data_IF_153883653477
#
_entry.id   IF_153883653477
#
_cell.length_a   1.000
_cell.length_b   1.000
_cell.length_c   1.000
_cell.angle_alpha   90.00
_cell.angle_beta   90.00
_cell.angle_gamma   90.00
#
_symmetry.space_group_name_H-M   'P 1'
#
loop_
_entity.id
_entity.type
_entity.pdbx_description
1 polymer ?
#
# COMPACT_ATOMS: atom_id res chain seq x y z
N UNK A 1 -33.42 -52.98 4.86
CA UNK A 1 -31.90 -52.01 5.17
C UNK A 1 -30.67 -53.27 5.10
N UNK A 2 -30.12 -52.77 3.67
CA UNK A 2 -29.32 -53.83 3.39
C UNK A 2 -27.94 -53.49 4.39
N UNK A 3 -27.00 -54.03 4.88
CA UNK A 3 -26.10 -53.47 5.53
C UNK A 3 -25.05 -53.92 4.50
N UNK A 4 -24.26 -52.66 4.57
CA UNK A 4 -23.33 -53.28 3.77
C UNK A 4 -21.85 -53.14 4.51
N UNK A 5 -21.39 -54.65 3.98
CA UNK A 5 -19.82 -55.13 4.53
C UNK A 5 -19.03 -54.41 4.21
N UNK A 6 -18.43 -53.80 5.16
CA UNK A 6 -16.62 -52.95 4.88
C UNK A 6 -15.96 -53.56 5.18
N UNK A 7 -14.98 -54.28 4.02
CA UNK A 7 -14.08 -55.32 3.68
C UNK A 7 -12.63 -54.36 3.70
N UNK A 8 -12.31 -54.22 4.94
CA UNK A 8 -10.37 -53.55 4.68
C UNK A 8 -9.69 -54.46 3.77
N UNK A 9 -9.41 -53.15 2.80
CA UNK A 9 -8.40 -54.20 1.72
C UNK A 9 -7.15 -54.10 2.72
N UNK A 10 -6.17 -55.14 2.36
CA UNK A 10 -4.65 -55.60 3.00
C UNK A 10 -3.82 -54.59 2.00
N UNK A 11 -3.00 -53.91 2.96
CA UNK A 11 -2.38 -52.71 2.05
C UNK A 11 -2.31 -51.14 1.96
N UNK A 12 -4.30 -50.80 2.33
CA UNK A 12 -4.47 -49.96 2.41
C UNK A 12 -4.11 -48.84 3.56
N UNK A 13 -3.59 -49.24 4.48
CA UNK A 13 -2.95 -48.02 5.79
C UNK A 13 -1.64 -47.88 5.18
N UNK A 14 -1.16 -48.40 4.14
CA UNK A 14 0.03 -48.11 3.66
C UNK A 14 -0.06 -46.64 2.50
N UNK A 15 -0.94 -46.70 1.95
CA UNK A 15 -1.67 -45.44 1.47
C UNK A 15 -2.15 -44.06 1.77
N UNK A 16 -2.26 -44.52 3.54
CA UNK A 16 -2.78 -43.18 4.22
C UNK A 16 -1.58 -42.93 5.25
N UNK A 17 -0.43 -43.79 4.93
CA UNK A 17 0.60 -43.79 6.06
C UNK A 17 0.81 -41.94 5.83
N UNK A 18 0.99 -41.11 7.16
CA UNK A 18 1.31 -39.80 6.95
C UNK A 18 2.90 -39.91 6.55
N UNK A 19 3.36 -39.96 5.13
CA UNK A 19 4.75 -39.44 4.84
C UNK A 19 5.12 -37.89 5.76
N UNK A 20 6.06 -38.26 6.36
CA UNK A 20 6.22 -36.99 7.34
C UNK A 20 7.65 -36.77 6.25
N UNK A 21 6.96 -35.08 6.06
CA UNK A 21 7.86 -34.34 5.01
C UNK A 21 8.69 -34.27 6.51
N UNK A 22 10.21 -34.78 6.35
CA UNK A 22 11.08 -33.85 6.71
C UNK A 22 11.49 -32.83 6.68
N UNK A 23 10.93 -31.62 7.54
CA UNK A 23 10.46 -30.50 6.91
C UNK A 23 12.52 -30.47 7.17
N UNK A 24 13.22 -30.53 5.74
CA UNK A 24 14.75 -30.49 5.52
C UNK A 24 14.68 -28.76 6.37
N UNK A 25 15.13 -28.23 6.96
CA UNK A 25 15.93 -27.04 7.53
C UNK A 25 16.57 -26.09 6.45
N UNK A 26 17.35 -26.82 5.57
CA UNK A 26 18.12 -26.29 4.33
C UNK A 26 17.44 -25.43 3.62
N UNK A 27 15.92 -26.60 3.22
CA UNK A 27 15.22 -25.61 2.40
C UNK A 27 15.03 -24.25 2.86
N UNK A 28 14.85 -23.66 4.17
CA UNK A 28 14.16 -22.61 4.46
C UNK A 28 15.65 -21.70 4.23
N UNK A 29 16.41 -22.09 4.17
CA UNK A 29 17.79 -20.81 3.87
C UNK A 29 17.43 -20.72 1.98
N UNK A 30 17.57 -21.62 1.39
CA UNK A 30 17.24 -21.43 0.32
C UNK A 30 15.91 -20.81 -0.62
N UNK A 31 14.80 -20.47 0.58
CA UNK A 31 13.76 -19.76 0.11
C UNK A 31 14.02 -18.23 0.33
N UNK A 32 14.74 -18.18 1.52
CA UNK A 32 15.21 -16.97 2.16
C UNK A 32 16.08 -16.11 1.14
N UNK A 33 17.05 -16.70 0.12
CA UNK A 33 17.87 -15.93 -0.63
C UNK A 33 16.37 -16.08 -2.09
N UNK A 34 15.66 -16.83 -2.36
CA UNK A 34 14.98 -16.61 -3.57
C UNK A 34 13.45 -15.51 -3.26
N UNK A 35 13.35 -15.29 -2.43
CA UNK A 35 12.36 -14.18 -1.90
C UNK A 35 13.15 -12.84 -2.07
N UNK A 36 13.12 -12.00 -3.02
CA UNK A 36 13.44 -10.98 -3.28
C UNK A 36 12.27 -9.90 -2.42
N UNK A 37 12.56 -10.24 -0.82
CA UNK A 37 11.70 -9.02 -0.10
C UNK A 37 12.55 -7.25 -0.59
N UNK A 38 11.29 -6.77 -1.11
CA UNK A 38 11.42 -5.52 -1.36
C UNK A 38 12.39 -4.70 -0.32
N UNK A 39 13.64 -4.22 -0.42
CA UNK A 39 14.04 -3.72 0.72
C UNK A 39 13.38 -2.86 1.57
N UNK A 40 13.65 -2.43 2.48
CA UNK A 40 12.62 -1.57 3.57
C UNK A 40 12.97 -0.21 2.95
N UNK A 41 12.96 0.09 2.33
CA UNK A 41 12.58 1.54 1.54
C UNK A 41 12.61 2.33 2.62
N UNK A 42 13.29 2.96 3.47
CA UNK A 42 13.30 3.84 4.45
C UNK A 42 12.64 5.11 4.01
N UNK A 43 11.64 4.82 4.68
CA UNK A 43 10.30 6.27 4.44
C UNK A 43 11.27 7.35 4.68
N UNK A 44 12.13 8.34 4.20
CA UNK A 44 12.83 9.45 4.54
C UNK A 44 11.36 10.31 4.62
N UNK A 45 10.60 10.52 5.95
CA UNK A 45 10.13 11.29 6.05
C UNK A 45 10.51 12.66 5.92
N UNK A 46 10.75 12.96 4.53
CA UNK A 46 11.57 14.34 4.87
C UNK A 46 11.43 15.76 5.39
N UNK A 47 9.92 15.83 5.63
CA UNK A 47 8.84 16.92 6.27
C UNK A 47 7.66 16.82 6.79
N UNK A 48 7.47 16.97 7.33
CA UNK A 48 5.55 16.81 8.68
C UNK A 48 5.29 18.45 8.16
N UNK A 49 4.45 18.63 7.55
CA UNK A 49 3.28 19.67 7.18
C UNK A 49 2.04 19.45 7.82
N UNK A 50 1.35 20.54 9.15
CA UNK A 50 0.46 19.97 9.25
C UNK A 50 -0.45 21.03 8.84
N UNK A 51 -1.84 20.90 8.18
CA UNK A 51 -2.71 21.77 7.40
C UNK A 51 -3.81 21.52 7.92
N UNK A 52 -4.91 22.72 7.80
CA UNK A 52 -6.05 23.07 8.40
C UNK A 52 -7.19 22.38 7.53
N UNK A 53 -8.37 22.02 7.57
CA UNK A 53 -9.11 21.39 6.59
C UNK A 53 -9.45 22.37 5.26
N UNK A 54 -9.45 23.62 5.32
CA UNK A 54 -9.85 24.69 4.77
C UNK A 54 -8.57 24.82 3.80
N UNK A 55 -7.36 24.65 4.30
CA UNK A 55 -6.19 24.25 2.82
C UNK A 55 -5.84 23.05 2.19
N UNK A 56 -6.65 21.97 3.22
CA UNK A 56 -6.78 20.46 2.23
C UNK A 56 -7.40 20.46 1.38
N UNK A 57 -8.76 21.07 1.64
CA UNK A 57 -9.83 21.71 0.54
C UNK A 57 -9.23 22.51 -0.54
N UNK A 58 -8.46 23.12 -0.62
CA UNK A 58 -7.82 24.11 -1.57
C UNK A 58 -6.80 23.89 -2.32
N UNK A 59 -6.08 22.61 -1.24
CA UNK A 59 -4.99 21.94 -1.94
C UNK A 59 -5.56 20.54 -3.13
N UNK A 60 -6.85 20.31 -2.74
CA UNK A 60 -7.44 19.41 -3.76
C UNK A 60 -8.00 19.57 -4.73
N UNK A 61 -8.49 21.02 -4.91
CA UNK A 61 -9.04 22.05 -5.75
C UNK A 61 -7.88 22.28 -7.08
N UNK A 62 -6.81 22.51 -5.93
CA UNK A 62 -5.26 22.66 -7.01
C UNK A 62 -5.16 21.71 -8.14
N UNK A 63 -5.19 20.53 -7.43
CA UNK A 63 -4.74 19.11 -8.00
C UNK A 63 -5.94 18.94 -9.24
N UNK A 64 -7.22 18.80 -9.01
CA UNK A 64 -8.01 18.88 -10.00
C UNK A 64 -7.63 20.07 -11.10
N UNK A 65 -7.56 21.11 -10.92
CA UNK A 65 -6.83 22.09 -11.68
C UNK A 65 -6.33 21.87 -12.57
N UNK A 66 -4.87 21.17 -11.87
CA UNK A 66 -3.49 20.51 -12.52
C UNK A 66 -3.89 19.53 -13.60
N UNK A 67 -4.80 18.41 -13.20
CA UNK A 67 -5.06 17.52 -13.94
C UNK A 67 -5.94 17.90 -14.79
N UNK A 68 -7.14 19.08 -14.50
CA UNK A 68 -8.12 18.83 -15.65
C UNK A 68 -7.69 20.56 -16.54
N UNK A 69 -6.36 20.88 -16.71
CA UNK A 69 -6.37 22.19 -17.23
C UNK A 69 -7.69 22.79 -18.18
N UNK A 70 -7.94 21.66 -18.85
CA UNK A 70 -8.81 22.54 -20.11
C UNK A 70 -10.27 22.36 -20.13
N UNK A 71 -10.64 21.97 -18.54
CA UNK A 71 -11.92 22.22 -17.94
C UNK A 71 -12.25 23.57 -17.73
N UNK A 72 -13.41 24.23 -18.76
CA UNK A 72 -14.02 25.69 -18.00
C UNK A 72 -14.13 25.51 -16.94
N UNK A 73 -13.43 26.85 -16.25
CA UNK A 73 -13.50 27.40 -14.95
C UNK A 73 -13.49 28.91 -14.59
N UNK A 74 -14.62 29.14 -14.01
CA UNK A 74 -14.58 31.04 -13.34
C UNK A 74 -13.16 31.34 -12.86
N UNK A 75 -13.27 32.67 -13.19
CA UNK A 75 -12.14 33.68 -12.94
C UNK A 75 -12.23 33.25 -10.95
N UNK A 76 -10.51 32.71 -10.65
CA UNK A 76 -10.83 31.96 -8.52
C UNK A 76 -10.80 33.80 -8.33
N UNK A 77 -11.42 33.96 -7.48
CA UNK A 77 -11.70 35.77 -6.61
C UNK A 77 -10.31 35.76 -5.96
N UNK A 78 -9.76 37.06 -5.78
CA UNK A 78 -8.37 36.81 -5.54
C UNK A 78 -7.86 36.78 -3.89
N UNK A 79 -8.82 36.91 -3.54
CA UNK A 79 -8.44 36.18 -2.23
C UNK A 79 -7.98 34.60 -1.94
N UNK A 80 -8.43 33.75 -2.63
CA UNK A 80 -8.32 32.68 -2.90
C UNK A 80 -6.67 32.48 -3.96
N UNK A 81 -6.37 33.48 -4.39
CA UNK A 81 -5.48 33.57 -5.16
C UNK A 81 -4.19 33.47 -3.97
N UNK A 82 -4.07 34.33 -3.31
CA UNK A 82 -3.55 35.00 -1.93
C UNK A 82 -3.27 33.23 -1.32
N UNK A 83 -4.62 32.89 -0.78
CA UNK A 83 -4.60 31.46 -0.15
C UNK A 83 -3.76 30.14 -0.62
N UNK A 84 -3.39 29.82 -2.08
CA UNK A 84 -2.63 29.41 -2.97
C UNK A 84 -0.94 29.68 -2.52
N UNK A 85 -1.17 31.36 -2.71
CA UNK A 85 0.04 31.61 -2.75
C UNK A 85 0.92 31.38 -1.35
N UNK A 86 0.06 31.56 -0.02
CA UNK A 86 0.12 31.35 1.24
C UNK A 86 0.68 29.74 1.54
N UNK A 87 -0.48 28.59 0.87
CA UNK A 87 -0.06 27.12 0.88
C UNK A 87 1.31 27.16 -0.24
N UNK A 88 1.31 27.42 -1.26
CA UNK A 88 2.81 27.01 -2.11
C UNK A 88 3.84 27.85 -0.77
N UNK A 89 4.11 29.23 -0.66
CA UNK A 89 5.28 29.17 0.48
C UNK A 89 5.06 28.44 1.58
N UNK A 90 4.26 27.47 2.34
CA UNK A 90 4.23 26.82 3.59
C UNK A 90 4.81 25.59 2.49
N UNK A 91 4.23 24.92 1.89
CA UNK A 91 5.37 23.95 1.06
C UNK A 91 6.14 24.14 0.71
N UNK A 92 6.66 24.85 0.08
CA UNK A 92 8.53 25.25 -0.71
C UNK A 92 9.13 24.89 1.04
N UNK A 93 8.24 25.96 2.08
CA UNK A 93 9.57 25.80 3.38
C UNK A 93 10.66 27.64 3.22
N UNK A 94 10.14 27.86 2.18
CA UNK A 94 10.40 29.65 2.17
C UNK A 94 10.02 30.13 3.46
N UNK A 95 10.65 29.69 4.59
CA UNK A 95 10.44 31.01 5.66
C UNK A 95 10.86 32.63 5.18
N UNK A 96 10.37 33.55 4.98
CA UNK A 96 10.79 34.69 4.81
C UNK A 96 11.50 35.05 5.94
N UNK A 97 12.75 35.89 5.90
CA UNK A 97 13.46 35.74 6.76
C UNK A 97 13.21 37.15 7.67
#
# INVERSE_FOLDING_TARGET
MTTFKRVSLAGSEELFRPTRPQVVTDTDEVIRGAVDRHEKVKEVVLRTLNFTPEEIELLLEAIQTAKYPDRVRPKQPLDKFDALDALRIKVQGEVPD
#
